data_IF_251826407881
#
_entry.id   IF_251826407881
#
_cell.length_a   1.000
_cell.length_b   1.000
_cell.length_c   1.000
_cell.angle_alpha   90.00
_cell.angle_beta   90.00
_cell.angle_gamma   90.00
#
_symmetry.space_group_name_H-M   'P 1'
#
loop_
_entity.id
_entity.type
_entity.pdbx_description
1 polymer ?
#
# COMPACT_ATOMS: atom_id res chain seq x y z
N UNK A 1 -11.02 20.74 -8.85
CA UNK A 1 -11.69 19.91 -9.97
C UNK A 1 -10.93 20.72 -11.40
N UNK A 2 -11.14 21.73 -11.46
CA UNK A 2 -10.71 22.51 -12.49
C UNK A 2 -9.50 22.14 -13.63
N UNK A 3 -8.42 22.26 -12.24
CA UNK A 3 -7.22 22.18 -12.97
C UNK A 3 -7.08 20.87 -13.38
N UNK A 4 -7.40 19.33 -12.89
CA UNK A 4 -7.61 18.44 -13.41
C UNK A 4 -8.17 18.10 -14.73
N UNK A 5 -9.67 18.94 -15.24
CA UNK A 5 -10.28 18.91 -16.26
C UNK A 5 -9.24 19.29 -16.97
N UNK A 6 -8.73 20.22 -16.98
CA UNK A 6 -7.62 21.22 -17.80
C UNK A 6 -6.53 20.10 -18.33
N UNK A 7 -5.91 19.78 -17.51
CA UNK A 7 -5.02 18.82 -17.92
C UNK A 7 -5.88 17.39 -18.73
N UNK A 8 -6.85 17.07 -18.20
CA UNK A 8 -7.58 15.92 -18.92
C UNK A 8 -7.79 16.56 -20.07
N UNK A 9 -8.18 17.79 -20.67
CA UNK A 9 -8.37 18.14 -21.90
C UNK A 9 -7.28 18.58 -22.56
N UNK A 10 -6.52 19.08 -22.01
CA UNK A 10 -4.99 19.14 -22.54
C UNK A 10 -4.72 17.81 -23.12
N UNK A 11 -4.85 16.85 -22.42
CA UNK A 11 -4.03 15.66 -22.90
C UNK A 11 -5.20 14.95 -24.19
N UNK A 12 -6.20 15.19 -24.04
CA UNK A 12 -7.22 14.48 -25.00
C UNK A 12 -7.09 15.34 -26.31
N UNK A 13 -6.44 16.71 -26.69
CA UNK A 13 -6.29 17.24 -27.61
C UNK A 13 -7.15 17.24 -28.76
N UNK A 14 -8.72 17.35 -28.01
CA UNK A 14 -9.55 17.10 -29.33
C UNK A 14 -10.21 15.88 -29.26
N UNK A 15 -10.16 15.28 -29.07
CA UNK A 15 -10.79 13.37 -28.48
C UNK A 15 -12.15 13.97 -28.29
N UNK A 16 -13.25 13.35 -28.52
CA UNK A 16 -14.64 13.71 -27.41
C UNK A 16 -14.68 13.94 -26.21
N UNK A 17 -14.58 14.40 -25.56
CA UNK A 17 -14.89 14.92 -24.13
C UNK A 17 -16.67 14.60 -23.62
N UNK A 18 -17.22 14.34 -24.17
CA UNK A 18 -18.53 13.90 -24.05
C UNK A 18 -18.64 12.65 -23.05
N UNK A 19 -19.04 13.51 -21.87
CA UNK A 19 -19.25 12.14 -20.84
C UNK A 19 -20.52 11.18 -20.85
N UNK A 20 -20.48 9.95 -21.40
CA UNK A 20 -21.47 9.54 -21.52
C UNK A 20 -21.80 9.12 -20.22
N UNK A 21 -21.34 8.31 -19.11
CA UNK A 21 -21.83 7.34 -17.81
C UNK A 21 -20.32 8.12 -17.32
N UNK A 22 -20.86 8.38 -15.84
CA UNK A 22 -20.14 8.25 -14.77
C UNK A 22 -20.28 7.02 -13.81
N UNK A 23 -19.03 6.71 -13.35
CA UNK A 23 -19.35 5.14 -12.50
C UNK A 23 -18.69 5.80 -11.20
N UNK A 24 -18.84 5.34 -10.36
CA UNK A 24 -18.48 5.70 -8.81
C UNK A 24 -17.64 4.03 -8.78
N UNK A 25 -16.33 4.11 -8.39
CA UNK A 25 -16.18 2.82 -7.77
C UNK A 25 -15.08 3.22 -6.79
N UNK A 26 -15.65 2.55 -5.58
CA UNK A 26 -14.34 2.39 -4.59
C UNK A 26 -13.77 1.13 -4.02
N UNK A 27 -12.53 0.82 -4.13
CA UNK A 27 -11.92 -0.25 -4.12
C UNK A 27 -11.01 -0.17 -2.41
N UNK A 28 -11.63 -1.34 -1.68
CA UNK A 28 -10.84 -0.78 -0.54
C UNK A 28 -9.32 -1.00 -0.90
N UNK A 29 -8.48 -0.46 0.39
CA UNK A 29 -7.15 -0.07 0.23
C UNK A 29 -6.40 -1.61 0.53
N UNK A 30 -7.00 -2.26 2.00
CA UNK A 30 -6.86 -3.55 2.43
C UNK A 30 -7.48 -4.42 1.69
N UNK A 31 -7.34 -6.12 2.77
CA UNK A 31 -7.46 -6.97 1.68
C UNK A 31 -9.08 -7.33 2.64
N UNK A 32 -9.81 -8.54 2.92
CA UNK A 32 -11.38 -8.56 3.39
C UNK A 32 -11.05 -8.80 4.74
N UNK A 33 -9.35 -9.05 5.53
CA UNK A 33 -8.85 -8.55 6.80
C UNK A 33 -8.07 -7.69 6.93
N UNK A 34 -8.05 -7.18 7.85
CA UNK A 34 -6.46 -6.17 8.42
C UNK A 34 -5.54 -7.45 8.37
N UNK A 35 -6.04 -8.68 8.90
CA UNK A 35 -4.69 -9.55 9.53
C UNK A 35 -5.39 -11.08 8.43
N UNK A 36 -5.10 -10.94 7.10
CA UNK A 36 -5.27 -12.16 6.31
C UNK A 36 -4.80 -13.13 7.08
N UNK A 37 -3.73 -13.56 7.29
CA UNK A 37 -2.92 -14.47 8.45
C UNK A 37 -4.04 -15.11 9.30
N UNK A 38 -4.85 -14.59 9.93
CA UNK A 38 -6.09 -15.13 10.56
C UNK A 38 -7.02 -15.68 10.23
N UNK A 39 -7.45 -15.18 9.14
CA UNK A 39 -8.64 -15.43 7.88
C UNK A 39 -8.83 -17.36 8.12
N UNK A 40 -10.13 -17.67 8.64
CA UNK A 40 -10.31 -18.97 8.49
C UNK A 40 -10.14 -20.20 7.30
N UNK A 41 -10.68 -18.98 5.92
CA UNK A 41 -10.72 -19.30 5.02
C UNK A 41 -9.55 -18.79 4.15
N UNK A 42 -8.64 -19.42 3.35
CA UNK A 42 -7.60 -19.02 2.40
C UNK A 42 -7.83 -18.69 0.98
N UNK A 43 -7.68 -16.60 1.31
CA UNK A 43 -7.80 -15.87 -0.11
C UNK A 43 -6.50 -15.61 -0.45
N UNK A 44 -6.72 -15.42 -2.05
CA UNK A 44 -5.19 -15.31 -2.67
C UNK A 44 -5.45 -14.01 -2.83
N UNK A 45 -4.51 -13.77 -3.56
CA UNK A 45 -4.23 -11.93 -4.14
C UNK A 45 -5.05 -10.82 -3.33
N UNK A 46 -5.71 -9.67 -4.22
CA UNK A 46 -6.22 -8.55 -3.18
C UNK A 46 -7.13 -9.18 -1.93
N UNK A 47 -7.88 -9.94 -2.39
CA UNK A 47 -8.90 -11.03 -0.88
C UNK A 47 -8.10 -11.17 0.24
N UNK A 48 -6.50 -11.78 -0.79
CA UNK A 48 -5.88 -12.61 0.85
C UNK A 48 -4.30 -11.12 1.09
N UNK A 49 -5.08 -9.98 1.30
CA UNK A 49 -4.22 -8.99 1.47
C UNK A 49 -2.84 -8.58 1.07
N UNK A 50 -2.78 -8.92 -0.73
CA UNK A 50 -1.32 -8.82 -1.19
C UNK A 50 -1.36 -7.62 -2.05
N UNK A 51 -2.54 -6.33 -1.74
CA UNK A 51 -2.36 -5.70 -2.08
C UNK A 51 -1.58 -4.31 -1.61
N UNK A 52 -0.49 -3.85 -1.60
CA UNK A 52 0.17 -2.82 -0.76
C UNK A 52 -1.09 -1.43 -0.22
N UNK A 53 -0.73 -1.95 0.96
CA UNK A 53 -2.64 -0.80 1.29
C UNK A 53 -1.69 0.88 1.39
N UNK A 54 -0.79 1.02 1.34
CA UNK A 54 -0.29 2.42 0.56
C UNK A 54 -0.63 2.53 -1.21
N UNK A 55 -0.97 1.86 -1.94
CA UNK A 55 -0.84 2.64 -3.20
C UNK A 55 -2.14 1.51 -3.78
N UNK A 56 -2.38 0.16 -3.10
CA UNK A 56 -3.60 -0.41 -3.55
C UNK A 56 -3.07 -1.37 -4.71
N UNK A 57 -2.03 -1.36 -5.34
CA UNK A 57 -1.39 -2.61 -6.55
C UNK A 57 -1.42 -3.59 -5.71
N UNK A 58 -1.73 -4.47 -6.53
CA UNK A 58 -1.48 -5.87 -5.57
C UNK A 58 -1.15 -6.97 -6.92
N UNK A 59 -1.44 -6.89 -8.04
CA UNK A 59 -1.38 -7.94 -9.39
C UNK A 59 0.23 -8.52 -9.50
N UNK A 60 1.10 -7.79 -8.99
CA UNK A 60 2.50 -8.17 -9.41
C UNK A 60 2.40 -8.79 -7.93
N UNK A 61 2.12 -8.79 -6.88
CA UNK A 61 2.74 -9.48 -5.92
C UNK A 61 1.54 -10.95 -5.57
N UNK A 62 0.67 -10.74 -6.38
CA UNK A 62 0.06 -11.95 -6.80
C UNK A 62 0.04 -12.63 -7.51
N UNK A 63 1.67 -12.62 -8.95
CA UNK A 63 1.79 -13.47 -10.04
C UNK A 63 3.32 -13.89 -9.33
N UNK A 64 3.84 -13.09 -8.58
CA UNK A 64 5.07 -13.37 -7.71
C UNK A 64 4.93 -14.88 -6.52
N UNK A 65 3.17 -14.81 -6.01
CA UNK A 65 3.21 -15.67 -5.27
C UNK A 65 2.70 -17.13 -5.67
N UNK A 66 2.21 -17.15 -6.80
CA UNK A 66 1.41 -17.90 -7.61
C UNK A 66 1.88 -19.50 -7.30
N UNK A 67 3.29 -19.73 -7.58
CA UNK A 67 3.45 -20.83 -7.68
C UNK A 67 4.22 -21.46 -6.09
N UNK A 68 4.68 -20.73 -5.08
CA UNK A 68 4.71 -20.70 -3.11
C UNK A 68 3.14 -21.19 -3.05
N UNK A 69 1.88 -20.86 -3.70
CA UNK A 69 0.12 -20.98 -3.60
C UNK A 69 0.35 -22.36 -4.12
N UNK A 70 0.59 -23.19 -5.10
CA UNK A 70 0.66 -23.69 -6.38
C UNK A 70 1.58 -25.07 -5.66
N UNK A 71 2.81 -24.89 -5.18
CA UNK A 71 3.23 -25.76 -4.76
C UNK A 71 2.77 -26.53 -3.23
N UNK A 72 2.61 -24.82 -2.52
CA UNK A 72 1.89 -25.80 -1.08
C UNK A 72 0.48 -26.31 -1.54
N UNK A 73 -0.27 -26.51 -2.07
CA UNK A 73 -1.44 -27.24 -2.38
C UNK A 73 -0.85 -28.26 -3.14
N UNK A 74 -0.52 -28.73 -3.75
CA UNK A 74 0.11 -29.61 -4.59
C UNK A 74 0.75 -30.69 -3.74
N UNK A 75 1.48 -30.19 -2.25
CA UNK A 75 2.28 -30.69 -1.40
C UNK A 75 1.24 -30.63 0.25
N UNK A 76 0.05 -30.70 -0.06
CA UNK A 76 -0.78 -30.86 1.14
C UNK A 76 -0.91 -30.01 2.26
N UNK A 77 -0.22 -28.67 2.04
CA UNK A 77 0.31 -28.00 2.88
C UNK A 77 -0.53 -26.55 3.10
N UNK A 78 -0.88 -25.85 4.05
CA UNK A 78 -1.69 -24.81 3.96
C UNK A 78 -1.13 -23.48 3.51
N UNK A 79 -1.25 -23.09 2.03
CA UNK A 79 -0.33 -21.85 1.82
C UNK A 79 -0.46 -20.51 2.90
N UNK A 80 -1.20 -20.32 3.37
CA UNK A 80 -1.76 -19.22 4.25
C UNK A 80 0.09 -19.05 5.26
N UNK A 81 0.45 -20.29 5.64
CA UNK A 81 1.64 -20.75 6.45
C UNK A 81 2.92 -20.13 5.94
N UNK A 82 2.92 -20.49 4.32
CA UNK A 82 3.93 -20.50 3.14
C UNK A 82 4.14 -18.72 2.77
N UNK A 83 2.60 -18.00 2.68
CA UNK A 83 2.73 -16.98 2.36
C UNK A 83 2.88 -15.95 3.35
N UNK A 84 2.57 -16.24 4.44
CA UNK A 84 2.38 -15.09 5.84
C UNK A 84 4.01 -15.56 6.37
N UNK A 85 4.80 -15.24 6.56
CA UNK A 85 6.44 -15.72 7.15
C UNK A 85 6.03 -13.91 7.99
N UNK A 86 6.70 -14.29 9.48
CA UNK A 86 6.64 -13.18 10.35
C UNK A 86 7.23 -11.96 9.90
N UNK A 87 8.27 -11.85 9.24
CA UNK A 87 8.66 -10.47 8.00
C UNK A 87 7.43 -10.03 7.16
N UNK A 88 6.73 -10.97 6.58
CA UNK A 88 5.72 -10.51 5.47
C UNK A 88 4.70 -9.56 6.15
N UNK A 89 4.36 -10.01 7.63
CA UNK A 89 3.29 -9.59 8.41
C UNK A 89 3.89 -8.29 9.35
N UNK A 90 5.04 -8.35 9.46
CA UNK A 90 5.76 -7.19 9.93
C UNK A 90 5.62 -5.91 8.77
N UNK A 91 6.24 -5.93 7.67
CA UNK A 91 6.02 -5.28 6.36
C UNK A 91 4.55 -4.92 6.62
N UNK A 92 3.62 -5.98 6.17
CA UNK A 92 1.93 -5.66 5.85
C UNK A 92 1.15 -4.49 7.09
N UNK A 93 2.31 -4.42 8.44
CA UNK A 93 1.48 -4.12 9.00
C UNK A 93 1.93 -2.57 9.56
N UNK A 94 3.45 -2.22 9.02
CA UNK A 94 4.05 -1.28 8.41
C UNK A 94 3.10 -0.50 7.19
N UNK A 95 3.03 -0.71 6.26
CA UNK A 95 2.43 -0.73 5.26
C UNK A 95 0.70 0.11 5.64
N UNK A 96 -0.18 -0.91 6.60
CA UNK A 96 -1.04 -0.49 7.22
C UNK A 96 -0.86 1.03 8.16
N UNK A 97 -0.18 1.17 8.89
CA UNK A 97 0.86 2.73 9.84
C UNK A 97 1.23 3.30 8.42
N UNK A 98 1.77 2.98 7.52
CA UNK A 98 1.89 4.28 6.39
C UNK A 98 1.11 4.64 5.92
N UNK A 99 -0.09 4.11 5.48
CA UNK A 99 -1.56 4.49 4.98
C UNK A 99 -2.39 5.45 6.09
N UNK A 100 -2.51 4.67 7.20
CA UNK A 100 -3.02 5.76 8.53
C UNK A 100 -2.19 7.19 8.96
N UNK A 101 -0.47 7.31 8.61
CA UNK A 101 -0.03 8.49 8.67
C UNK A 101 -0.29 9.12 7.53
N UNK A 102 -0.26 8.34 6.52
CA UNK A 102 -0.63 9.47 4.87
C UNK A 102 -1.91 9.96 4.78
N UNK A 103 -3.33 9.29 5.10
CA UNK A 103 -4.75 9.69 5.19
C UNK A 103 -4.56 11.08 6.43
N UNK A 104 -3.96 11.12 7.13
CA UNK A 104 -3.85 12.39 7.87
C UNK A 104 -3.40 13.61 7.35
N UNK A 105 -2.78 13.32 6.47
CA UNK A 105 -1.69 14.37 5.90
C UNK A 105 -2.64 15.71 5.45
N UNK A 106 -2.25 17.06 5.64
CA UNK A 106 -2.71 17.91 4.58
C UNK A 106 -2.60 18.10 2.91
N UNK A 107 -2.83 19.00 2.59
CA UNK A 107 -2.46 18.67 0.77
C UNK A 107 -0.87 19.22 0.52
N UNK A 108 -1.05 20.21 1.24
CA UNK A 108 0.74 20.98 1.35
C UNK A 108 1.70 19.62 1.87
N UNK A 109 1.57 18.68 2.65
CA UNK A 109 2.21 17.89 3.61
C UNK A 109 2.22 16.82 2.75
N UNK A 110 1.16 16.69 1.89
CA UNK A 110 1.18 15.44 1.00
C UNK A 110 2.39 15.66 -0.02
N UNK A 111 2.32 16.42 -0.84
CA UNK A 111 3.17 17.03 -1.52
C UNK A 111 4.45 16.87 -1.28
N UNK A 112 4.74 17.45 0.00
CA UNK A 112 6.05 17.11 0.59
C UNK A 112 6.45 15.47 0.82
N UNK A 113 6.00 14.97 1.18
CA UNK A 113 5.81 13.53 1.38
C UNK A 113 6.57 12.90 0.23
N UNK A 114 5.48 13.09 -0.72
CA UNK A 114 5.84 12.22 -2.26
C UNK A 114 6.98 13.14 -2.60
N UNK A 115 7.11 14.30 -2.46
CA UNK A 115 8.49 14.71 -3.02
C UNK A 115 10.10 14.17 -2.57
N UNK A 116 9.34 13.68 -1.29
CA UNK A 116 11.01 13.25 -0.10
C UNK A 116 10.53 11.95 -0.41
N UNK A 117 9.49 11.25 -0.97
CA UNK A 117 9.42 9.33 -1.40
C UNK A 117 10.21 9.35 -2.65
N UNK A 118 9.80 10.54 -4.08
CA UNK A 118 10.70 10.14 -5.40
C UNK A 118 12.18 10.75 -5.60
N UNK A 119 12.28 11.61 -4.34
CA UNK A 119 13.84 11.58 -4.21
C UNK A 119 14.76 10.35 -3.97
N UNK A 120 14.41 9.90 -3.18
CA UNK A 120 15.19 8.63 -3.02
C UNK A 120 15.59 7.81 -4.16
N UNK A 121 16.63 7.26 -4.00
CA UNK A 121 17.44 5.87 -4.98
C UNK A 121 15.98 4.88 -5.32
N UNK A 122 15.78 4.59 -6.49
CA UNK A 122 14.91 4.01 -7.37
C UNK A 122 14.83 2.73 -6.26
N UNK A 123 16.23 2.09 -5.98
CA UNK A 123 16.12 1.08 -5.14
C UNK A 123 15.40 1.44 -3.82
N UNK A 124 15.63 1.74 -3.13
CA UNK A 124 15.09 1.62 -1.81
C UNK A 124 13.14 2.18 -2.51
N UNK A 125 13.07 2.72 -3.31
CA UNK A 125 11.37 3.61 -4.15
C UNK A 125 10.58 1.54 -3.49
N UNK A 126 11.86 1.07 -4.45
CA UNK A 126 11.55 -0.08 -5.18
C UNK A 126 11.55 -1.47 -3.90
N UNK A 127 12.31 -1.65 -2.78
CA UNK A 127 11.77 -2.34 -1.90
C UNK A 127 10.75 -2.04 -0.72
N UNK A 128 10.27 -0.37 -0.76
CA UNK A 128 9.09 0.02 -0.27
C UNK A 128 7.43 -0.56 -0.81
N UNK A 129 7.83 -0.46 -2.33
CA UNK A 129 6.91 -0.40 -3.45
C UNK A 129 6.35 -2.53 -3.31
N UNK A 130 7.61 -3.06 -3.51
CA UNK A 130 7.51 -4.05 -4.45
C UNK A 130 7.77 -5.29 -3.25
N UNK A 131 9.05 -5.48 -2.38
CA UNK A 131 9.62 -6.04 -1.10
C UNK A 131 8.36 -6.40 -0.08
N UNK A 132 7.80 -7.64 0.00
CA UNK A 132 6.35 -8.00 0.65
C UNK A 132 6.92 -8.30 2.40
N UNK A 133 8.29 -9.05 2.06
CA UNK A 133 8.88 -9.27 3.36
C UNK A 133 10.26 -8.84 3.59
N UNK A 134 10.84 -7.90 2.96
CA UNK A 134 11.80 -6.98 2.95
C UNK A 134 11.46 -5.74 4.23
N UNK A 135 11.59 -6.32 5.23
CA UNK A 135 11.51 -5.21 6.18
C UNK A 135 12.42 -4.48 6.49
N UNK A 136 13.66 -4.51 6.37
CA UNK A 136 14.83 -3.83 6.24
C UNK A 136 14.85 -2.61 4.96
N UNK A 137 14.31 -3.13 3.97
CA UNK A 137 14.44 -1.81 3.11
C UNK A 137 13.11 -1.26 3.08
N UNK A 138 11.80 -1.91 3.70
CA UNK A 138 11.20 -1.19 4.02
C UNK A 138 11.17 -0.26 5.04
N UNK A 139 11.62 -0.34 6.21
CA UNK A 139 12.32 0.36 7.26
C UNK A 139 12.78 1.50 6.90
N UNK A 140 13.62 0.91 6.11
CA UNK A 140 15.10 2.05 5.59
C UNK A 140 14.13 2.89 4.22
N UNK A 141 13.21 3.03 3.77
CA UNK A 141 12.63 4.23 2.65
C UNK A 141 11.19 4.65 4.11
N UNK A 142 10.93 4.29 4.42
CA UNK A 142 10.38 5.06 5.53
C UNK A 142 10.86 5.97 6.57
N UNK A 143 12.22 5.54 6.70
CA UNK A 143 13.41 6.47 7.56
C UNK A 143 13.48 7.55 6.58
N UNK A 144 13.88 7.43 5.57
CA UNK A 144 14.23 8.24 4.30
C UNK A 144 13.14 9.14 3.92
N UNK A 145 12.45 8.78 3.96
CA UNK A 145 10.98 10.19 3.97
C UNK A 145 10.93 10.30 5.56
N UNK A 146 11.03 10.13 6.11
CA UNK A 146 10.54 10.80 7.74
C UNK A 146 11.66 11.74 7.62
N UNK A 147 12.88 11.35 7.51
CA UNK A 147 14.03 12.40 7.77
C UNK A 147 14.43 13.67 6.47
N UNK A 148 13.51 13.53 5.44
CA UNK A 148 13.60 14.04 4.50
C UNK A 148 12.65 15.33 4.79
N UNK A 149 11.23 14.83 5.34
CA UNK A 149 10.09 16.12 5.77
C UNK A 149 10.26 16.83 6.87
N UNK A 150 9.62 18.10 7.01
CA UNK A 150 9.62 19.00 8.05
C UNK A 150 9.27 18.69 9.27
N UNK A 151 9.65 18.97 10.48
CA UNK A 151 9.47 18.01 11.88
C UNK A 151 7.95 18.27 12.49
N UNK A 152 6.92 19.15 11.86
CA UNK A 152 5.60 18.95 11.87
C UNK A 152 5.04 18.07 10.92
N UNK A 153 5.36 17.99 9.84
CA UNK A 153 4.75 16.98 8.68
C UNK A 153 5.71 15.60 9.37
N UNK A 154 6.57 15.26 9.96
CA UNK A 154 7.42 14.42 10.98
C UNK A 154 6.03 13.76 12.14
N UNK A 155 5.46 14.93 12.84
CA UNK A 155 4.70 14.68 14.25
C UNK A 155 3.44 14.26 13.53
N UNK A 156 3.16 14.66 12.00
CA UNK A 156 1.64 14.29 11.55
C UNK A 156 1.98 12.78 11.66
N UNK A 157 2.89 11.97 10.96
CA UNK A 157 3.07 11.03 10.23
C UNK A 157 3.66 9.92 11.85
N UNK A 158 4.33 10.68 12.60
CA UNK A 158 4.30 9.62 13.51
C UNK A 158 2.78 9.64 14.96
N UNK A 159 2.37 10.52 14.70
CA UNK A 159 1.13 10.05 15.28
C UNK A 159 0.06 9.22 14.70
N UNK A 160 -0.02 9.33 13.72
CA UNK A 160 -0.75 8.80 12.48
C UNK A 160 -0.41 7.17 12.26
N UNK A 161 0.99 6.95 12.28
CA UNK A 161 1.77 5.85 12.18
C UNK A 161 1.32 4.71 14.33
N UNK A 162 1.31 5.37 15.06
CA UNK A 162 0.93 4.86 16.09
C UNK A 162 -0.64 5.19 16.52
N UNK A 163 -1.40 5.88 15.50
CA UNK A 163 -2.82 5.97 15.50
C UNK A 163 -3.26 4.27 14.94
N UNK A 164 -4.27 3.67 15.15
CA UNK A 164 -4.83 2.26 14.76
C UNK A 164 -6.04 2.11 14.81
N UNK A 165 -6.65 2.55 13.41
CA UNK A 165 -7.70 3.14 12.69
C UNK A 165 -8.35 1.76 13.11
N UNK A 166 -9.78 1.64 13.16
CA UNK A 166 -10.76 0.64 13.23
C UNK A 166 -10.55 -0.49 11.95
N UNK A 167 -10.32 0.00 10.92
CA UNK A 167 -9.88 -0.63 9.61
C UNK A 167 -8.93 -1.35 9.92
N UNK A 168 -7.68 -0.97 10.41
CA UNK A 168 -6.42 -1.47 10.32
C UNK A 168 -6.95 -3.10 11.24
N UNK A 169 -7.19 -3.08 12.09
CA UNK A 169 -7.71 -4.16 12.62
C UNK A 169 -6.68 -4.23 14.27
N UNK A 170 -7.13 -5.25 14.98
CA UNK A 170 -6.82 -4.84 16.48
C UNK A 170 -5.30 -5.07 16.40
N UNK A 171 -4.20 -4.34 17.14
CA UNK A 171 -3.31 -5.03 17.73
C UNK A 171 -2.61 -5.44 18.48
N UNK A 172 -3.70 -6.67 18.48
CA UNK A 172 -3.19 -7.83 19.53
C UNK A 172 -2.28 -9.29 19.26
#
# INVERSE_FOLDING_TARGET
LDELERRLAARLGGMPTEVLRVEHVDFPLTGSSPQPWRDRTFRFGAAGGFKNPTTGYSVATSLMCTDAVVDALAAGRDPAVDLWPSSARAVHNLRLRGLSALLRLSPSQTIAFFEAFFAMPVAAQRSYLSGRDDLTGTMGAMTRVITAVDMRTRAVVARGAMSTPAWAGDTD
#
